data_IF_733251598767
#
_entry.id   IF_733251598767
#
_cell.length_a   1.000
_cell.length_b   1.000
_cell.length_c   1.000
_cell.angle_alpha   90.00
_cell.angle_beta   90.00
_cell.angle_gamma   90.00
#
_symmetry.space_group_name_H-M   'P 1'
#
loop_
_entity.id
_entity.type
_entity.pdbx_description
1 polymer ?
#
# COMPACT_ATOMS: atom_id res chain seq x y z
N UNK A 1 -29.67 -14.01 -61.09
CA UNK A 1 -28.29 -13.97 -60.22
C UNK A 1 -28.01 -13.57 -58.76
N UNK A 2 -28.45 -13.57 -57.51
CA UNK A 2 -28.36 -12.41 -56.39
C UNK A 2 -26.83 -12.89 -55.87
N UNK A 3 -26.43 -11.53 -55.94
CA UNK A 3 -24.88 -11.65 -55.19
C UNK A 3 -25.16 -11.21 -54.24
N UNK A 4 -24.84 -12.03 -53.40
CA UNK A 4 -24.68 -12.46 -51.73
C UNK A 4 -23.44 -11.79 -51.46
N UNK A 5 -23.47 -10.63 -50.86
CA UNK A 5 -21.91 -9.61 -50.30
C UNK A 5 -22.48 -10.13 -49.01
N UNK A 6 -20.76 -10.93 -48.25
CA UNK A 6 -20.60 -11.29 -47.32
C UNK A 6 -20.45 -9.78 -46.41
N UNK A 7 -20.93 -9.19 -45.76
CA UNK A 7 -20.10 -8.52 -44.47
C UNK A 7 -19.47 -8.80 -43.66
N UNK A 8 -18.06 -8.84 -43.58
CA UNK A 8 -17.06 -9.53 -42.27
C UNK A 8 -17.32 -8.66 -41.19
N UNK A 9 -18.00 -8.57 -40.44
CA UNK A 9 -17.96 -8.08 -39.04
C UNK A 9 -16.74 -8.00 -38.54
N UNK A 10 -15.40 -7.26 -38.55
CA UNK A 10 -14.32 -7.40 -37.75
C UNK A 10 -14.85 -6.90 -36.16
N UNK A 11 -15.28 -7.41 -35.25
CA UNK A 11 -15.20 -7.39 -33.57
C UNK A 11 -13.45 -7.20 -33.51
N UNK A 12 -13.13 -5.86 -33.56
CA UNK A 12 -11.68 -5.00 -33.01
C UNK A 12 -12.03 -5.26 -31.51
N UNK A 13 -12.30 -6.30 -30.78
CA UNK A 13 -12.12 -6.32 -29.55
C UNK A 13 -10.89 -5.77 -29.03
N UNK A 14 -10.76 -4.40 -28.33
CA UNK A 14 -10.28 -3.02 -27.81
C UNK A 14 -9.90 -4.21 -26.57
N UNK A 15 -8.52 -4.90 -26.35
CA UNK A 15 -7.84 -5.20 -25.10
C UNK A 15 -7.56 -4.21 -24.50
N UNK A 16 -8.42 -3.87 -23.61
CA UNK A 16 -7.63 -2.35 -22.63
C UNK A 16 -6.46 -2.78 -21.77
N UNK A 17 -5.83 -3.00 -22.56
CA UNK A 17 -4.48 -3.13 -21.84
C UNK A 17 -4.50 -2.36 -20.49
N UNK A 18 -4.71 -2.68 -19.56
CA UNK A 18 -4.33 -1.41 -18.35
C UNK A 18 -3.36 -1.98 -18.27
N UNK A 19 -2.57 -0.18 -18.48
CA UNK A 19 -0.82 -0.15 -17.85
C UNK A 19 -1.06 0.08 -16.00
N UNK A 20 -0.93 -1.07 -15.58
CA UNK A 20 -0.44 -0.78 -14.50
C UNK A 20 0.63 0.37 -14.09
N UNK A 21 0.39 1.74 -13.28
CA UNK A 21 1.96 2.35 -13.64
C UNK A 21 2.16 2.18 -12.26
N UNK A 22 3.51 1.57 -12.40
CA UNK A 22 4.16 1.06 -11.44
C UNK A 22 5.77 2.37 -11.42
N UNK A 23 5.19 3.38 -11.28
CA UNK A 23 6.15 4.54 -11.28
C UNK A 23 5.43 5.18 -9.60
N UNK A 24 5.97 5.88 -8.81
CA UNK A 24 5.98 6.88 -7.76
C UNK A 24 6.01 7.96 -8.23
N UNK A 25 4.72 8.96 -8.28
CA UNK A 25 4.44 10.11 -8.61
C UNK A 25 4.99 11.15 -7.39
N UNK A 26 6.02 11.58 -7.31
CA UNK A 26 6.77 12.68 -6.24
C UNK A 26 6.02 13.71 -6.15
N UNK A 27 5.56 14.69 -4.76
CA UNK A 27 4.89 15.14 -4.69
C UNK A 27 5.90 16.28 -4.63
N UNK A 28 5.89 17.63 -5.52
CA UNK A 28 6.80 18.81 -5.15
C UNK A 28 5.64 20.08 -5.10
N UNK A 29 6.07 20.53 -3.85
CA UNK A 29 6.92 20.04 -2.78
C UNK A 29 6.44 19.21 -2.01
N UNK A 30 7.01 18.54 -1.04
CA UNK A 30 6.52 17.25 -0.32
C UNK A 30 5.35 17.54 0.67
N UNK A 31 4.05 17.13 0.66
CA UNK A 31 3.28 16.92 1.55
C UNK A 31 3.89 16.98 3.11
N UNK A 32 3.43 18.14 4.14
CA UNK A 32 3.41 17.75 4.93
C UNK A 32 2.57 17.01 5.84
N UNK A 33 2.19 16.06 6.30
CA UNK A 33 1.34 14.99 7.33
C UNK A 33 2.06 15.59 8.49
N UNK A 34 0.64 15.28 9.35
CA UNK A 34 1.06 15.47 11.16
C UNK A 34 1.32 14.22 11.49
N UNK A 35 1.82 14.43 12.83
CA UNK A 35 2.20 13.12 13.79
C UNK A 35 0.89 12.38 14.34
N UNK A 36 0.79 11.23 14.57
CA UNK A 36 -0.01 10.24 14.62
C UNK A 36 0.21 9.27 15.44
N UNK A 37 -0.47 8.53 16.65
CA UNK A 37 -0.01 7.51 17.16
C UNK A 37 -1.04 5.97 16.30
N UNK A 38 -0.06 5.05 16.17
CA UNK A 38 -0.40 3.68 16.13
C UNK A 38 -0.87 3.26 17.22
N UNK A 39 -1.83 2.30 16.85
CA UNK A 39 -2.47 1.25 17.74
C UNK A 39 -2.23 -0.13 17.99
N UNK A 40 -1.49 -0.97 18.70
CA UNK A 40 -1.54 -2.13 18.21
C UNK A 40 -2.70 -3.36 18.50
N UNK A 41 -2.93 -4.67 17.98
CA UNK A 41 -4.16 -5.45 18.70
C UNK A 41 -4.28 -5.53 19.86
N UNK A 42 -3.41 -5.20 20.70
CA UNK A 42 -3.64 -5.21 21.93
C UNK A 42 -3.78 -3.98 22.87
N UNK A 43 -4.09 -2.91 21.85
CA UNK A 43 -4.25 -1.58 22.58
C UNK A 43 -3.17 -0.92 23.02
N UNK A 44 -1.99 -0.90 22.81
CA UNK A 44 -1.33 -0.55 22.96
C UNK A 44 -0.64 0.64 21.90
N UNK A 45 -0.38 2.06 22.05
CA UNK A 45 0.27 2.91 21.44
C UNK A 45 1.28 3.24 21.01
N UNK A 46 1.90 3.49 19.61
CA UNK A 46 3.05 3.68 19.65
C UNK A 46 3.36 4.88 19.20
N UNK A 47 3.99 5.84 19.35
CA UNK A 47 4.13 7.22 18.48
C UNK A 47 5.00 6.72 16.84
N UNK A 48 4.65 6.96 15.91
CA UNK A 48 5.20 6.93 14.51
C UNK A 48 6.01 8.01 14.72
N UNK A 49 6.08 9.08 15.16
CA UNK A 49 7.35 9.92 14.88
C UNK A 49 8.25 9.16 15.17
N UNK A 50 8.68 8.61 16.54
CA UNK A 50 9.98 8.06 17.07
C UNK A 50 10.21 6.89 15.71
N UNK A 51 10.04 6.21 14.87
CA UNK A 51 9.95 5.76 13.92
C UNK A 51 10.79 6.87 12.77
N UNK A 52 10.10 7.48 12.64
CA UNK A 52 10.36 8.93 11.39
C UNK A 52 11.76 9.06 11.74
N UNK A 53 12.16 9.38 13.14
CA UNK A 53 13.55 9.58 13.27
C UNK A 53 14.72 9.01 12.79
N UNK A 54 14.49 7.68 12.39
CA UNK A 54 15.45 6.89 11.90
C UNK A 54 16.24 7.15 10.44
N UNK A 55 15.61 7.98 10.10
CA UNK A 55 16.42 7.83 8.76
C UNK A 55 16.31 7.18 7.81
N UNK A 56 14.74 6.11 8.13
CA UNK A 56 14.41 5.46 6.61
C UNK A 56 13.38 5.99 6.10
N UNK A 57 13.38 5.51 4.62
CA UNK A 57 12.00 5.47 4.20
C UNK A 57 10.76 4.35 4.50
N UNK A 58 9.77 5.03 5.23
CA UNK A 58 8.97 4.60 6.06
C UNK A 58 7.17 4.16 4.82
N UNK A 59 7.64 3.49 4.59
CA UNK A 59 5.85 2.97 3.82
C UNK A 59 4.89 2.48 4.85
N UNK A 60 3.90 3.42 4.69
CA UNK A 60 2.75 2.83 5.48
C UNK A 60 1.61 2.79 4.50
N UNK A 61 1.02 1.16 4.83
CA UNK A 61 0.38 0.80 3.98
C UNK A 61 -0.97 0.72 4.58
N UNK A 62 -2.17 1.26 4.14
CA UNK A 62 -3.41 0.95 4.24
C UNK A 62 -3.92 -0.06 3.40
N UNK A 63 -4.38 -0.97 4.77
CA UNK A 63 -5.20 -2.58 4.26
C UNK A 63 -6.69 -2.59 4.99
N UNK A 64 -6.95 -3.86 4.83
CA UNK A 64 -7.47 -4.79 5.62
C UNK A 64 -8.03 -6.23 4.88
N UNK A 65 -8.78 -7.22 5.92
CA UNK A 65 -9.13 -8.51 5.50
C UNK A 65 -9.80 -8.65 4.93
N UNK A 66 -10.59 -8.31 4.52
CA UNK A 66 -11.59 -7.46 3.14
C UNK A 66 -11.37 -6.76 2.17
N UNK A 67 -10.21 -6.81 1.98
CA UNK A 67 -9.27 -6.33 0.38
C UNK A 67 -8.94 -7.37 -0.53
N UNK A 68 -8.88 -7.63 -1.05
CA UNK A 68 -8.29 -8.67 -2.12
C UNK A 68 -7.35 -7.73 -2.77
N UNK A 69 -6.75 -7.12 -3.85
CA UNK A 69 -5.86 -6.68 -3.75
C UNK A 69 -5.05 -6.33 -2.52
N UNK A 70 -5.25 -5.71 -1.63
CA UNK A 70 -4.18 -5.64 -0.33
C UNK A 70 -3.64 -6.74 0.01
N UNK A 71 -4.29 -7.85 0.13
CA UNK A 71 -3.64 -9.07 0.59
C UNK A 71 -2.37 -9.47 -0.47
N UNK A 72 -2.81 -9.60 -1.83
CA UNK A 72 -2.15 -9.77 -2.78
C UNK A 72 -0.78 -8.82 -2.75
N UNK A 73 -0.65 -7.95 -2.31
CA UNK A 73 0.41 -6.98 -2.43
C UNK A 73 1.13 -7.14 -0.83
N UNK A 74 0.73 -7.68 0.24
CA UNK A 74 1.16 -7.44 1.48
C UNK A 74 2.87 -8.50 1.65
N UNK A 75 3.01 -9.62 0.70
CA UNK A 75 3.91 -10.52 0.93
C UNK A 75 5.46 -10.01 -0.29
N UNK A 76 4.74 -8.92 -1.26
CA UNK A 76 5.90 -8.34 -1.65
C UNK A 76 6.51 -7.05 -1.05
N UNK A 77 5.81 -6.42 -0.07
CA UNK A 77 6.00 -4.98 0.51
C UNK A 77 6.83 -6.08 1.70
N UNK A 78 6.37 -7.20 2.17
CA UNK A 78 7.68 -7.60 3.20
C UNK A 78 8.60 -7.85 2.57
N UNK A 79 8.55 -8.41 1.19
CA UNK A 79 9.69 -9.18 0.40
C UNK A 79 11.21 -7.41 -0.15
N UNK A 80 10.16 -6.47 -0.13
CA UNK A 80 10.53 -5.15 -0.71
C UNK A 80 11.58 -4.50 1.04
N UNK A 81 11.07 -4.71 2.22
CA UNK A 81 11.12 -4.51 3.59
C UNK A 81 12.61 -5.20 3.77
N UNK A 82 12.52 -6.51 3.66
CA UNK A 82 13.97 -7.37 3.71
C UNK A 82 14.67 -7.38 2.50
N UNK A 83 14.72 -6.81 1.74
CA UNK A 83 15.37 -6.44 0.38
C UNK A 83 16.05 -5.61 0.59
N UNK A 84 15.50 -3.92 1.24
CA UNK A 84 16.09 -3.03 1.75
C UNK A 84 16.82 -3.08 2.97
N UNK A 85 16.72 -3.95 4.02
CA UNK A 85 16.90 -4.34 4.86
C UNK A 85 16.47 -3.40 6.35
N UNK A 86 17.52 -2.28 6.77
CA UNK A 86 17.43 -1.46 7.74
C UNK A 86 17.27 0.03 6.45
N UNK A 87 16.90 0.07 5.41
CA UNK A 87 16.70 1.61 4.97
C UNK A 87 15.47 1.76 4.55
N UNK A 88 14.82 0.36 4.78
CA UNK A 88 13.30 0.59 4.35
C UNK A 88 12.64 -0.07 5.76
N UNK A 89 10.90 0.53 5.95
CA UNK A 89 10.18 -0.24 6.99
C UNK A 89 9.29 -0.40 6.39
N UNK A 90 8.48 -1.03 6.71
CA UNK A 90 6.53 -1.19 6.15
C UNK A 90 5.75 -0.80 7.21
N UNK A 91 5.12 -0.04 7.61
CA UNK A 91 4.22 0.34 8.52
C UNK A 91 2.81 -0.41 8.07
N UNK A 92 2.34 -1.32 8.10
CA UNK A 92 0.56 -2.21 7.79
C UNK A 92 -0.01 -1.45 8.74
N UNK A 93 -1.35 -0.75 8.09
CA UNK A 93 -2.77 -0.19 9.41
C UNK A 93 -3.86 -0.57 8.69
N UNK A 94 -4.58 -1.44 9.70
CA UNK A 94 -5.96 -2.32 9.19
C UNK A 94 -6.58 -1.39 9.40
N UNK A 95 -7.50 -1.23 8.28
CA UNK A 95 -9.12 -0.43 8.62
C UNK A 95 -10.21 -1.23 8.88
N UNK A 96 -10.00 -2.51 9.15
CA UNK A 96 -11.07 -3.24 9.72
C UNK A 96 -11.61 -2.67 10.95
N UNK A 97 -13.36 -3.10 10.97
CA UNK A 97 -13.73 -2.65 11.50
C UNK A 97 -13.91 -3.18 13.24
N UNK A 98 -13.94 -4.35 13.31
CA UNK A 98 -13.21 -4.99 14.14
C UNK A 98 -12.07 -6.35 14.41
N UNK A 99 -11.08 -5.28 14.86
CA UNK A 99 -9.74 -5.45 14.26
C UNK A 99 -9.15 -6.98 14.62
N UNK A 100 -9.20 -6.79 16.02
CA UNK A 100 -8.93 -7.85 17.44
C UNK A 100 -9.81 -9.27 16.72
N UNK A 101 -10.98 -9.37 16.35
CA UNK A 101 -11.60 -10.41 16.18
C UNK A 101 -11.47 -10.64 14.18
N UNK A 102 -11.07 -9.98 14.15
CA UNK A 102 -11.12 -10.64 12.30
C UNK A 102 -9.53 -10.76 11.90
N UNK A 103 -8.50 -9.75 12.24
CA UNK A 103 -7.05 -9.94 11.84
C UNK A 103 -6.45 -11.12 12.32
N UNK A 104 -6.67 -11.67 13.11
CA UNK A 104 -5.80 -12.94 14.30
C UNK A 104 -6.48 -14.05 13.90
N UNK A 105 -8.08 -14.36 12.84
CA UNK A 105 -8.70 -15.44 12.12
C UNK A 105 -8.17 -15.43 10.00
N UNK A 106 -7.82 -14.32 10.45
CA UNK A 106 -7.54 -14.35 8.98
C UNK A 106 -5.85 -14.58 8.83
N UNK A 107 -5.03 -13.95 9.70
CA UNK A 107 -3.23 -14.38 9.90
C UNK A 107 -3.41 -15.71 9.63
N UNK A 108 -4.17 -16.59 10.58
CA UNK A 108 -3.65 -18.42 10.76
C UNK A 108 -4.29 -18.66 9.47
N UNK A 109 -5.57 -18.50 8.99
CA UNK A 109 -5.82 -18.49 7.67
C UNK A 109 -4.55 -19.02 6.34
N UNK A 110 -4.06 -17.38 6.50
CA UNK A 110 -3.15 -16.86 5.23
C UNK A 110 -1.81 -17.69 6.10
N UNK A 111 -0.83 -18.06 6.75
CA UNK A 111 -0.32 -18.49 7.12
C UNK A 111 1.16 -17.38 7.38
N UNK A 112 0.01 -16.16 7.96
CA UNK A 112 0.96 -14.97 8.30
C UNK A 112 1.08 -14.54 9.83
N UNK A 113 0.91 -15.27 10.42
CA UNK A 113 1.20 -15.59 12.32
C UNK A 113 1.81 -14.15 13.04
N UNK A 114 3.46 -14.58 12.05
CA UNK A 114 4.19 -13.58 12.31
C UNK A 114 4.45 -12.06 11.87
N UNK A 115 2.84 -11.69 10.88
CA UNK A 115 2.93 -10.41 10.60
C UNK A 115 2.24 -9.08 11.10
N UNK A 116 2.81 -8.46 11.59
CA UNK A 116 2.70 -7.36 12.65
C UNK A 116 1.97 -6.07 11.83
N UNK A 117 0.59 -5.81 12.24
CA UNK A 117 -0.25 -4.81 11.92
C UNK A 117 -0.65 -3.88 12.66
N UNK A 118 -0.73 -2.71 13.14
CA UNK A 118 -1.28 -1.58 13.32
C UNK A 118 -2.77 -1.54 13.24
N UNK A 119 -3.44 -0.91 13.86
CA UNK A 119 -5.09 -0.61 13.81
C UNK A 119 -6.04 0.78 13.70
N UNK A 120 -6.66 1.24 12.68
CA UNK A 120 -7.26 2.44 12.51
C UNK A 120 -8.97 2.00 12.53
N UNK A 121 -9.34 1.21 13.71
CA UNK A 121 -11.24 0.87 13.29
C UNK A 121 -12.09 2.00 13.41
N UNK A 122 -11.42 3.33 13.75
CA UNK A 122 -12.15 4.17 13.89
C UNK A 122 -12.17 5.18 12.63
N UNK A 123 -10.73 4.77 11.82
CA UNK A 123 -10.87 5.59 10.39
C UNK A 123 -10.01 6.98 10.74
N UNK A 124 -9.82 7.20 11.95
CA UNK A 124 -8.94 8.48 12.21
C UNK A 124 -8.05 9.10 11.56
N UNK A 125 -7.43 8.29 11.41
CA UNK A 125 -5.96 8.35 10.69
C UNK A 125 -6.26 8.48 9.21
N UNK A 126 -6.98 7.30 9.38
CA UNK A 126 -7.46 7.44 7.72
C UNK A 126 -7.89 8.59 6.54
N UNK A 127 -8.73 9.01 7.77
CA UNK A 127 -9.34 10.70 7.29
C UNK A 127 -8.15 11.53 7.18
N UNK A 128 -7.90 11.38 8.44
CA UNK A 128 -6.63 12.78 8.57
C UNK A 128 -5.85 12.53 7.30
N UNK A 129 -5.01 11.44 6.83
CA UNK A 129 -4.57 11.53 5.41
C UNK A 129 -5.18 11.58 4.37
N UNK A 130 -6.23 11.28 4.25
CA UNK A 130 -7.09 11.83 3.05
C UNK A 130 -7.13 10.16 2.41
N UNK A 131 -6.62 9.05 2.74
CA UNK A 131 -6.87 7.98 2.27
C UNK A 131 -8.58 8.01 2.08
N UNK A 132 -8.46 7.02 0.89
CA UNK A 132 -9.98 7.15 0.11
C UNK A 132 -10.04 5.56 -0.76
N UNK A 133 -8.70 5.11 -0.99
CA UNK A 133 -9.33 3.72 -2.01
C UNK A 133 -8.15 2.54 -1.06
N UNK A 134 -8.07 1.43 -0.84
CA UNK A 134 -7.57 0.58 -0.77
C UNK A 134 -7.06 -0.97 -1.60
N UNK A 135 -6.36 -0.77 -1.07
CA UNK A 135 -4.81 -0.36 -0.90
C UNK A 135 -4.16 1.13 -0.85
N UNK A 136 -3.86 1.75 -0.21
CA UNK A 136 -3.37 3.29 -0.13
C UNK A 136 -1.82 2.74 0.62
N UNK A 137 -1.18 3.05 -0.05
CA UNK A 137 0.28 3.10 0.34
C UNK A 137 0.94 4.63 0.66
N UNK A 138 1.63 5.36 1.96
CA UNK A 138 2.40 6.63 1.39
C UNK A 138 3.96 6.69 1.40
N UNK A 139 4.61 6.78 0.87
CA UNK A 139 6.00 6.98 0.94
C UNK A 139 6.47 8.35 1.75
N UNK A 140 6.73 8.06 2.93
CA UNK A 140 7.46 9.04 3.71
C UNK A 140 8.87 9.13 4.31
N UNK A 141 9.71 9.95 4.17
CA UNK A 141 11.36 10.64 4.61
C UNK A 141 11.47 11.53 5.23
N UNK A 142 12.64 11.09 5.90
CA UNK A 142 12.63 12.97 6.61
C UNK A 142 12.17 13.43 7.37
N UNK A 143 11.13 12.70 8.40
CA UNK A 143 10.33 13.11 9.63
C UNK A 143 9.34 12.93 8.71
N UNK A 144 8.15 14.09 9.20
CA UNK A 144 6.72 13.85 8.69
C UNK A 144 6.42 14.50 6.86
N UNK A 145 7.21 13.98 5.93
CA UNK A 145 7.06 14.43 4.68
C UNK A 145 6.20 13.33 3.84
N UNK A 146 5.54 13.00 3.24
CA UNK A 146 4.63 12.50 2.09
C UNK A 146 5.51 12.42 0.89
N UNK A 147 6.63 12.32 0.86
CA UNK A 147 6.80 12.19 -0.82
C UNK A 147 6.12 11.30 -2.22
N UNK A 148 5.46 10.54 -1.76
CA UNK A 148 4.55 10.35 -3.11
C UNK A 148 3.75 9.53 -2.07
N UNK A 149 2.23 9.14 -2.87
CA UNK A 149 1.06 8.23 -2.41
C UNK A 149 0.96 7.22 -3.79
N UNK A 150 0.44 5.94 -3.22
CA UNK A 150 0.19 4.88 -4.39
C UNK A 150 -1.05 4.73 -3.67
N UNK A 151 -2.41 4.73 -5.00
CA UNK A 151 -3.44 4.63 -4.54
C UNK A 151 -3.85 3.45 -4.89
N UNK A 152 -4.19 1.98 -4.95
CA UNK A 152 -4.68 0.98 -5.70
C UNK A 152 -3.10 -0.19 -5.31
N UNK A 153 -3.27 -1.19 -5.83
CA UNK A 153 -2.34 -2.45 -5.99
C UNK A 153 -1.28 -1.62 -7.03
N UNK A 154 0.11 -1.92 -6.86
CA UNK A 154 0.85 -2.05 -7.63
C UNK A 154 1.59 -3.20 -7.51
N UNK A 155 2.97 -3.61 -8.20
CA UNK A 155 3.75 -4.73 -8.38
C UNK A 155 4.92 -3.89 -7.72
N UNK A 156 5.34 -3.94 -6.22
CA UNK A 156 6.19 -3.96 -5.25
C UNK A 156 7.94 -4.37 -5.79
N UNK A 157 8.00 -5.25 -6.38
CA UNK A 157 8.80 -5.95 -6.72
C UNK A 157 9.11 -5.54 -8.05
N UNK A 158 8.57 -4.85 -8.98
CA UNK A 158 9.04 -4.15 -10.23
C UNK A 158 10.24 -3.67 -9.97
N UNK A 159 11.19 -3.76 -10.77
CA UNK A 159 12.72 -3.31 -11.02
C UNK A 159 12.99 -1.89 -10.97
N UNK A 160 12.15 -1.60 -11.83
CA UNK A 160 12.20 0.61 -11.83
C UNK A 160 11.24 1.20 -11.21
N UNK A 161 10.71 0.84 -10.01
CA UNK A 161 10.01 1.01 -8.99
C UNK A 161 11.34 0.89 -7.73
N UNK A 162 11.90 -0.17 -7.95
CA UNK A 162 13.37 -0.52 -6.89
C UNK A 162 14.21 0.31 -7.22
N UNK A 163 14.49 0.84 -8.02
CA UNK A 163 15.49 1.87 -8.34
C UNK A 163 14.99 2.82 -7.77
N UNK A 164 13.61 3.88 -8.41
CA UNK A 164 13.25 4.70 -8.01
C UNK A 164 13.31 4.59 -6.17
N UNK A 165 12.45 3.96 -5.57
CA UNK A 165 12.83 3.77 -3.97
C UNK A 165 14.17 3.65 -3.49
N UNK A 166 14.90 3.25 -4.28
CA UNK A 166 16.16 3.71 -3.52
C UNK A 166 17.43 4.89 -4.01
N UNK A 167 16.80 5.49 -5.17
CA UNK A 167 16.89 7.00 -4.71
C UNK A 167 16.60 8.08 -4.16
N UNK A 168 15.55 7.68 -3.08
CA UNK A 168 15.00 8.36 -2.19
C UNK A 168 15.47 8.08 -0.65
N UNK A 169 16.31 7.13 -0.95
CA UNK A 169 17.63 6.48 0.20
C UNK A 169 18.33 7.84 0.24
#
# INVERSE_FOLDING_TARGET
MKNFIFIIFLIITNLSYSYENNQLLLQNPPKKINFFDLQTLDGKEIKVFDKLKENKLILINFWATWCPPCIKEIPDLIKLEKKFENEVEVIFVSVDANPTKVIPNFLKKNNLEDFQTYIDNRLNLTKELGVKVMPTTLVVHEGPYELSRVEGYIDWLNEELLKELKNLL
#
